data_IF_361688638366
#
_entry.id   IF_361688638366
#
_cell.length_a   1.000
_cell.length_b   1.000
_cell.length_c   1.000
_cell.angle_alpha   90.00
_cell.angle_beta   90.00
_cell.angle_gamma   90.00
#
_symmetry.space_group_name_H-M   'P 1'
#
loop_
_entity.id
_entity.type
_entity.pdbx_description
1 polymer ?
#
# COMPACT_ATOMS: atom_id res chain seq x y z
N UNK A 1 -3.20 2.57 27.37
CA UNK A 1 -4.01 2.78 25.94
C UNK A 1 -3.42 1.51 24.72
N UNK A 2 -4.49 0.60 25.02
CA UNK A 2 -4.05 -0.68 23.79
C UNK A 2 -4.45 -0.25 22.66
N UNK A 3 -3.51 -0.07 21.69
CA UNK A 3 -3.78 0.21 19.86
C UNK A 3 -4.42 -1.41 20.03
N UNK A 4 -5.70 -1.05 19.29
CA UNK A 4 -6.33 -1.99 18.43
C UNK A 4 -5.68 -2.53 17.76
N UNK A 5 -5.24 -3.62 17.35
CA UNK A 5 -4.13 -3.98 16.76
C UNK A 5 -5.21 -3.87 15.04
N UNK A 6 -4.68 -3.31 14.20
CA UNK A 6 -5.81 -3.27 12.61
C UNK A 6 -4.16 -3.40 12.21
N UNK A 7 -4.62 -4.51 10.62
CA UNK A 7 -4.31 -4.94 10.07
C UNK A 7 -4.64 -3.99 8.42
N UNK A 8 -3.40 -3.78 7.59
CA UNK A 8 -3.59 -2.80 6.52
C UNK A 8 -3.08 -3.89 5.06
N UNK A 9 -4.07 -4.69 4.29
CA UNK A 9 -4.10 -5.19 3.26
C UNK A 9 -3.87 -4.48 1.81
N UNK A 10 -2.76 -4.73 1.00
CA UNK A 10 -2.82 -4.53 0.06
C UNK A 10 -2.31 -5.91 -0.97
N UNK A 11 -3.66 -5.65 -1.87
CA UNK A 11 -3.46 -6.76 -3.39
C UNK A 11 -2.76 -6.40 -4.48
N UNK A 12 -1.91 -7.19 -5.06
CA UNK A 12 -0.88 -6.83 -5.50
C UNK A 12 -1.54 -6.69 -7.39
N UNK A 13 -1.57 -6.05 -8.59
CA UNK A 13 -2.15 -6.91 -9.69
C UNK A 13 -3.20 -7.02 -10.27
N UNK A 14 -4.50 -6.24 -9.43
CA UNK A 14 -5.91 -6.59 -9.10
C UNK A 14 -6.83 -5.21 -9.81
N UNK A 15 -7.56 -5.50 -10.63
CA UNK A 15 -8.23 -4.18 -11.56
C UNK A 15 -7.41 -3.38 -12.49
N UNK A 16 -5.96 -4.45 -12.79
CA UNK A 16 -5.74 -2.99 -13.71
C UNK A 16 -5.22 -3.79 -14.91
N UNK A 17 -5.51 -2.85 -16.34
CA UNK A 17 -5.28 -3.61 -17.78
C UNK A 17 -6.46 -4.83 -17.82
N UNK A 18 -7.36 -4.62 -17.10
CA UNK A 18 -8.81 -5.97 -17.79
C UNK A 18 -8.42 -7.46 -16.82
N UNK A 19 -7.17 -7.30 -15.88
CA UNK A 19 -6.95 -8.68 -15.39
C UNK A 19 -7.43 -8.43 -13.90
N UNK A 20 -7.44 -9.59 -13.38
CA UNK A 20 -7.88 -10.24 -11.98
C UNK A 20 -8.75 -9.19 -11.15
N UNK A 21 -9.88 -9.06 -12.63
CA UNK A 21 -11.21 -7.79 -12.27
C UNK A 21 -12.16 -8.77 -11.02
N UNK A 22 -12.07 -7.46 -9.89
CA UNK A 22 -13.49 -8.34 -9.14
C UNK A 22 -13.84 -6.90 -8.32
N UNK A 23 -14.40 -7.25 -7.65
CA UNK A 23 -15.56 -5.81 -7.09
C UNK A 23 -14.89 -5.79 -5.54
N UNK A 24 -14.24 -5.38 -4.89
CA UNK A 24 -13.38 -4.76 -3.79
C UNK A 24 -14.13 -4.98 -2.69
N UNK A 25 -15.38 -3.91 -2.78
CA UNK A 25 -16.46 -4.26 -1.45
C UNK A 25 -17.47 -5.22 -1.11
N UNK A 26 -17.15 -6.12 -2.46
CA UNK A 26 -17.96 -7.61 -2.13
C UNK A 26 -17.05 -8.24 -1.13
N UNK A 27 -15.53 -8.42 -1.74
CA UNK A 27 -15.38 -9.04 -0.74
C UNK A 27 -15.05 -8.64 0.42
N UNK A 28 -14.69 -7.15 0.79
CA UNK A 28 -14.88 -6.58 2.38
C UNK A 28 -16.38 -6.67 3.42
N UNK A 29 -17.30 -7.02 2.25
CA UNK A 29 -18.69 -7.35 2.86
C UNK A 29 -18.91 -8.97 3.10
N UNK A 30 -17.88 -9.90 2.13
CA UNK A 30 -17.85 -11.03 2.70
C UNK A 30 -16.76 -11.63 4.13
N UNK A 31 -16.09 -10.42 4.27
CA UNK A 31 -15.45 -10.83 5.08
C UNK A 31 -15.57 -9.56 6.67
N UNK A 32 -17.03 -9.47 6.82
CA UNK A 32 -17.52 -8.80 7.76
C UNK A 32 -17.05 -8.70 9.42
N UNK A 33 -17.14 -9.86 9.06
CA UNK A 33 -16.83 -10.60 10.68
C UNK A 33 -15.40 -9.87 11.47
N UNK A 34 -14.16 -9.66 10.41
CA UNK A 34 -13.04 -9.48 10.94
C UNK A 34 -13.39 -7.51 10.66
N UNK A 35 -14.34 -6.72 10.69
CA UNK A 35 -14.62 -5.77 10.21
C UNK A 35 -13.64 -4.87 9.33
N UNK A 36 -13.72 -5.71 8.13
CA UNK A 36 -13.08 -5.43 6.75
C UNK A 36 -13.53 -3.74 6.06
N UNK A 37 -12.87 -2.85 6.00
CA UNK A 37 -13.25 -1.81 5.31
C UNK A 37 -12.38 -1.50 3.69
N UNK A 38 -13.10 -1.36 2.74
CA UNK A 38 -12.19 -1.21 1.75
C UNK A 38 -12.04 0.11 1.17
N UNK A 39 -10.81 0.22 0.95
CA UNK A 39 -10.32 1.75 0.60
C UNK A 39 -10.43 1.35 -1.09
N UNK A 40 -11.12 1.95 -1.84
CA UNK A 40 -11.25 1.87 -3.16
C UNK A 40 -10.90 1.26 -4.01
N UNK A 41 -10.56 0.75 -5.48
CA UNK A 41 -11.18 0.05 -6.97
C UNK A 41 -9.72 -1.11 -6.73
N UNK A 42 -8.14 -0.68 -5.97
CA UNK A 42 -7.10 -1.34 -5.87
C UNK A 42 -6.85 -2.51 -4.99
N UNK A 43 -7.96 -3.09 -4.35
CA UNK A 43 -7.73 -4.17 -3.28
C UNK A 43 -6.98 -3.35 -2.37
N UNK A 44 -7.43 -2.51 -1.77
CA UNK A 44 -7.05 -1.88 -0.74
C UNK A 44 -7.47 -2.26 0.33
N UNK A 45 -7.22 -2.48 1.83
CA UNK A 45 -8.00 -2.52 2.84
C UNK A 45 -7.95 -2.28 4.45
N UNK A 46 -8.54 -1.93 5.28
CA UNK A 46 -8.22 -1.90 6.58
C UNK A 46 -8.89 -2.92 7.66
N UNK A 47 -8.53 -3.66 8.13
CA UNK A 47 -8.86 -4.51 9.09
C UNK A 47 -9.05 -4.65 10.54
N UNK A 48 -10.27 -4.23 10.71
CA UNK A 48 -10.01 -3.83 12.44
C UNK A 48 -10.25 -4.93 13.31
N UNK A 49 -10.74 -6.02 13.02
CA UNK A 49 -10.78 -7.08 13.69
C UNK A 49 -10.47 -8.06 13.48
N UNK A 50 -8.64 -7.93 13.00
CA UNK A 50 -8.10 -9.29 12.38
C UNK A 50 -7.79 -10.90 13.06
N UNK A 51 -7.66 -10.55 14.70
CA UNK A 51 -7.40 -11.67 15.39
C UNK A 51 -6.26 -12.17 15.27
N UNK A 52 -6.09 -13.13 14.94
CA UNK A 52 -4.93 -13.84 14.55
C UNK A 52 -4.49 -13.55 12.75
N UNK A 53 -3.52 -12.87 12.44
CA UNK A 53 -3.04 -12.45 11.01
C UNK A 53 -2.67 -13.66 10.15
N UNK A 54 -2.57 -14.33 10.91
CA UNK A 54 -2.67 -15.85 9.86
C UNK A 54 -4.15 -16.50 9.38
N UNK A 55 -4.64 -16.69 10.68
CA UNK A 55 -6.31 -16.50 10.56
C UNK A 55 -6.70 -16.01 9.51
N UNK A 56 -6.80 -14.70 9.72
CA UNK A 56 -7.36 -13.31 8.67
C UNK A 56 -6.35 -14.18 6.86
N UNK A 57 -5.49 -14.26 7.32
CA UNK A 57 -4.93 -14.20 6.11
C UNK A 57 -5.38 -15.41 5.34
N UNK A 58 -5.40 -16.53 5.74
CA UNK A 58 -5.75 -18.27 5.15
C UNK A 58 -7.51 -17.38 4.89
N UNK A 59 -8.44 -17.04 6.05
CA UNK A 59 -9.88 -16.19 5.28
C UNK A 59 -9.95 -15.46 4.14
N UNK A 60 -8.78 -14.32 3.83
CA UNK A 60 -9.10 -13.73 2.85
C UNK A 60 -8.64 -14.30 1.61
N UNK A 61 -7.78 -15.01 1.43
CA UNK A 61 -7.17 -16.25 0.29
C UNK A 61 -8.08 -16.52 -0.10
N UNK A 62 -8.73 -17.57 0.67
CA UNK A 62 -10.10 -18.20 0.45
C UNK A 62 -11.34 -17.86 -0.28
N UNK A 63 -11.98 -16.36 0.18
CA UNK A 63 -12.31 -15.58 -0.64
C UNK A 63 -12.04 -14.85 -1.85
N UNK A 64 -11.00 -14.98 -2.28
CA UNK A 64 -10.21 -14.23 -3.63
C UNK A 64 -11.14 -14.77 -4.63
N UNK A 65 -11.33 -14.56 -5.53
CA UNK A 65 -11.48 -15.31 -6.68
C UNK A 65 -10.51 -15.51 -7.87
N UNK A 66 -9.24 -15.37 -7.40
CA UNK A 66 -7.94 -15.91 -8.27
C UNK A 66 -7.05 -16.00 -7.16
N UNK A 67 -6.06 -16.32 -7.56
CA UNK A 67 -4.55 -16.20 -6.77
C UNK A 67 -3.86 -14.82 -6.76
N UNK A 68 -3.71 -14.17 -5.51
CA UNK A 68 -3.20 -13.01 -5.86
C UNK A 68 -1.70 -12.98 -4.83
N UNK A 69 -1.01 -11.95 -5.06
CA UNK A 69 -0.32 -11.82 -4.30
C UNK A 69 -0.57 -11.04 -2.82
N UNK A 70 -0.32 -10.71 -1.47
CA UNK A 70 -1.06 -10.29 -0.89
C UNK A 70 0.12 -9.56 0.43
N UNK A 71 0.39 -8.15 0.74
CA UNK A 71 0.76 -7.73 1.09
C UNK A 71 0.53 -7.59 3.04
N UNK A 72 0.43 -7.54 3.78
CA UNK A 72 0.15 -7.18 4.94
C UNK A 72 0.85 -6.64 5.62
N UNK A 73 0.95 -5.59 6.48
CA UNK A 73 1.56 -4.59 7.45
C UNK A 73 0.41 -4.30 8.45
N UNK A 74 1.17 -3.69 9.56
CA UNK A 74 0.48 -3.28 11.20
C UNK A 74 -0.09 -1.56 10.36
N UNK A 75 -1.23 -1.13 10.58
CA UNK A 75 -2.09 0.16 11.12
C UNK A 75 -0.69 0.95 11.40
N UNK A 76 -0.15 0.86 12.25
CA UNK A 76 0.64 1.49 13.41
C UNK A 76 1.41 1.95 12.33
N UNK A 77 2.04 1.25 11.59
CA UNK A 77 3.22 1.32 10.76
C UNK A 77 3.13 2.78 9.35
N UNK A 78 1.99 2.45 8.67
CA UNK A 78 1.76 3.71 8.07
C UNK A 78 1.09 4.89 9.02
N UNK A 79 0.31 4.65 10.10
CA UNK A 79 0.26 5.73 11.17
C UNK A 79 1.23 6.76 11.18
N UNK A 80 2.60 5.66 11.50
CA UNK A 80 3.90 6.25 11.93
C UNK A 80 4.98 6.99 10.71
N UNK A 81 4.51 6.24 9.45
CA UNK A 81 4.69 7.02 8.20
C UNK A 81 3.93 8.04 7.91
N UNK A 82 3.20 8.36 8.06
CA UNK A 82 2.22 9.71 7.75
C UNK A 82 2.43 10.86 8.75
N UNK A 83 2.91 10.43 10.06
CA UNK A 83 3.60 11.41 10.92
C UNK A 83 4.60 11.80 10.91
N UNK A 84 5.51 10.95 10.44
CA UNK A 84 6.65 11.76 9.61
C UNK A 84 6.41 12.47 8.71
N UNK A 85 5.45 12.62 7.98
CA UNK A 85 5.45 13.48 6.58
C UNK A 85 6.64 13.93 5.63
N UNK A 86 6.77 12.07 4.81
CA UNK A 86 7.98 11.97 4.20
C UNK A 86 7.93 12.86 2.98
N UNK A 87 6.66 13.29 2.50
CA UNK A 87 6.64 14.12 1.43
C UNK A 87 6.60 15.71 1.32
N UNK A 88 6.95 15.93 2.99
CA UNK A 88 7.00 17.53 3.26
C UNK A 88 8.41 17.99 2.60
N UNK A 89 9.31 17.86 2.03
CA UNK A 89 10.09 18.42 1.36
C UNK A 89 9.52 18.49 -0.17
N UNK A 90 8.84 17.59 -0.91
CA UNK A 90 8.59 17.36 -2.00
C UNK A 90 7.96 18.53 -2.71
N UNK A 91 7.98 18.61 -3.50
CA UNK A 91 6.93 19.46 -4.42
C UNK A 91 5.82 18.51 -4.66
N UNK A 92 4.29 19.67 -4.73
CA UNK A 92 3.22 19.25 -5.36
C UNK A 92 2.65 19.60 -6.58
N UNK A 93 2.86 18.68 -7.69
CA UNK A 93 2.49 19.37 -8.86
C UNK A 93 0.88 18.58 -9.38
N UNK A 94 0.32 18.77 -9.86
CA UNK A 94 -0.94 17.67 -10.40
C UNK A 94 -0.36 17.07 -11.69
N UNK A 95 0.81 16.51 -12.25
CA UNK A 95 1.35 15.71 -13.43
C UNK A 95 2.15 14.80 -12.32
N UNK A 96 2.62 14.96 -11.14
CA UNK A 96 3.25 14.44 -10.10
C UNK A 96 2.29 13.85 -8.98
N UNK A 97 2.96 12.07 -9.22
CA UNK A 97 1.89 11.50 -8.18
C UNK A 97 3.21 11.09 -6.76
N UNK A 98 2.85 11.00 -5.71
CA UNK A 98 3.23 10.44 -4.90
C UNK A 98 2.99 9.17 -4.52
N UNK A 99 3.81 8.61 -3.52
CA UNK A 99 3.43 7.15 -3.69
C UNK A 99 4.02 6.30 -2.90
N UNK A 100 3.54 5.24 -1.97
CA UNK A 100 4.26 4.21 -1.09
C UNK A 100 4.10 2.85 -2.09
N UNK A 101 5.48 2.20 -1.89
CA UNK A 101 5.03 0.88 -2.80
C UNK A 101 5.78 0.06 -1.27
N UNK A 102 4.91 -0.63 -0.79
CA UNK A 102 4.90 -1.73 -0.01
C UNK A 102 5.33 -2.78 -0.06
N UNK A 103 6.91 -3.46 0.16
CA UNK A 103 7.52 -4.74 0.20
C UNK A 103 6.60 -6.12 0.12
N UNK A 104 6.53 -7.36 -0.19
CA UNK A 104 5.64 -8.67 0.21
C UNK A 104 6.85 -8.69 1.17
N UNK A 105 8.28 -8.31 1.66
CA UNK A 105 8.82 -8.60 2.41
C UNK A 105 10.33 -7.89 2.63
N UNK A 106 10.61 -8.00 4.06
CA UNK A 106 12.10 -6.75 3.82
C UNK A 106 13.00 -7.33 2.63
N UNK A 107 13.45 -6.34 2.05
CA UNK A 107 14.36 -6.42 0.70
C UNK A 107 15.71 -5.60 1.25
N UNK A 108 16.57 -6.03 0.33
CA UNK A 108 17.75 -5.85 0.07
C UNK A 108 17.57 -4.51 -0.43
N UNK A 109 18.24 -3.22 -0.67
CA UNK A 109 18.27 -2.13 -1.27
C UNK A 109 19.51 -2.26 -2.34
N UNK A 110 19.29 -2.71 -3.21
CA UNK A 110 20.47 -2.55 -4.39
C UNK A 110 20.97 -1.68 -5.34
N UNK A 111 20.83 -0.22 -4.98
CA UNK A 111 21.37 0.88 -5.00
C UNK A 111 21.51 1.61 -3.70
N UNK A 112 22.11 2.80 -4.48
CA UNK A 112 21.77 3.85 -3.39
C UNK A 112 20.64 5.30 -3.99
N UNK A 113 20.03 5.30 -3.16
CA UNK A 113 18.80 6.13 -2.87
C UNK A 113 19.49 7.75 -3.57
N UNK A 114 18.73 9.12 -3.79
CA UNK A 114 17.48 8.40 -4.87
C UNK A 114 17.83 7.82 -6.02
N UNK A 115 17.03 7.27 -6.43
CA UNK A 115 17.08 6.84 -8.22
C UNK A 115 16.24 6.92 -8.82
N UNK A 116 16.26 7.47 -10.40
CA UNK A 116 15.44 7.72 -11.59
C UNK A 116 14.71 6.68 -12.67
N UNK A 117 13.87 6.66 -13.10
CA UNK A 117 13.73 5.68 -14.19
C UNK A 117 13.08 6.16 -15.39
N UNK A 118 13.25 6.43 -16.46
CA UNK A 118 14.38 6.34 -16.70
C UNK A 118 15.58 6.69 -15.81
N UNK A 119 17.22 6.16 -16.23
CA UNK A 119 18.15 6.97 -15.50
C UNK A 119 18.64 8.23 -16.16
N UNK A 120 18.41 8.39 -17.55
CA UNK A 120 19.10 9.26 -17.96
C UNK A 120 17.33 10.07 -18.45
N UNK A 121 17.79 11.41 -19.06
CA UNK A 121 17.03 12.27 -19.81
C UNK A 121 15.42 12.37 -18.55
N UNK A 122 14.29 12.85 -19.03
CA UNK A 122 13.37 12.88 -18.14
C UNK A 122 12.73 11.77 -17.43
N UNK A 123 12.73 11.91 -15.55
CA UNK A 123 12.29 10.81 -15.13
C UNK A 123 10.55 10.82 -14.86
N UNK A 124 10.58 9.34 -14.94
CA UNK A 124 8.83 9.31 -14.75
C UNK A 124 8.64 8.49 -13.81
N UNK A 125 9.81 7.82 -12.93
CA UNK A 125 9.57 7.28 -11.53
C UNK A 125 11.41 7.71 -10.89
N UNK A 126 10.94 8.30 -9.72
CA UNK A 126 11.97 8.93 -9.03
C UNK A 126 11.68 7.80 -7.25
N UNK A 127 12.45 7.22 -7.16
CA UNK A 127 12.58 6.57 -5.50
C UNK A 127 13.52 7.18 -4.85
N UNK A 128 13.11 7.86 -3.81
CA UNK A 128 13.80 8.82 -3.13
C UNK A 128 14.67 8.71 -1.33
N UNK A 129 13.37 7.30 -1.01
CA UNK A 129 13.57 7.15 0.33
C UNK A 129 12.89 5.70 1.03
N UNK A 130 13.33 4.97 1.61
CA UNK A 130 13.19 3.57 1.78
C UNK A 130 13.45 3.24 3.52
N UNK A 131 12.49 2.89 3.85
CA UNK A 131 11.98 2.55 5.50
C UNK A 131 11.41 1.24 5.69
N UNK A 132 12.13 0.53 6.30
CA UNK A 132 11.88 -1.20 6.69
C UNK A 132 11.17 -1.74 5.05
N UNK A 133 10.19 -1.79 5.06
CA UNK A 133 9.25 -2.07 3.93
C UNK A 133 8.52 -1.03 3.15
N UNK A 134 8.75 0.10 3.38
CA UNK A 134 8.05 1.31 2.60
C UNK A 134 9.13 2.04 2.28
N UNK A 135 8.81 1.79 0.15
CA UNK A 135 9.58 2.94 -0.66
C UNK A 135 8.78 3.79 -1.03
N UNK A 136 9.57 4.80 -0.72
CA UNK A 136 9.04 6.59 -1.57
C UNK A 136 9.52 6.92 -1.99
N UNK A 137 8.11 7.58 -2.95
CA UNK A 137 8.67 8.05 -4.70
C UNK A 137 7.88 8.67 -4.69
N UNK A 138 7.84 9.44 -6.15
CA UNK A 138 7.11 10.33 -6.96
C UNK A 138 7.24 9.12 -8.53
N UNK A 139 5.57 9.76 -9.46
CA UNK A 139 5.71 9.34 -10.18
C UNK A 139 5.32 10.47 -11.63
N UNK A 140 5.71 10.68 -12.65
CA UNK A 140 4.85 11.59 -13.41
C UNK A 140 3.73 10.68 -14.28
N UNK A 141 2.42 11.55 -14.32
CA UNK A 141 1.16 10.33 -15.05
C UNK A 141 1.78 10.27 -16.54
N UNK A 142 2.43 8.96 -17.20
CA UNK A 142 2.72 8.83 -18.17
C UNK A 142 2.58 7.71 -18.93
N UNK A 143 1.78 6.87 -19.92
CA UNK A 143 1.49 5.88 -20.17
C UNK A 143 2.88 4.38 -20.11
N UNK A 144 4.22 5.11 -20.01
CA UNK A 144 5.25 4.20 -19.85
C UNK A 144 5.26 3.87 -18.24
N UNK A 145 4.52 4.57 -17.40
CA UNK A 145 5.15 4.86 -15.92
C UNK A 145 5.04 3.95 -15.08
N UNK A 146 3.30 2.79 -15.55
CA UNK A 146 3.77 1.88 -15.36
C UNK A 146 4.62 0.53 -15.19
N UNK A 147 5.44 0.61 -16.32
CA UNK A 147 6.20 -0.34 -16.50
C UNK A 147 7.48 0.21 -16.08
N UNK A 148 7.57 1.50 -15.33
CA UNK A 148 8.76 1.65 -14.60
C UNK A 148 8.04 1.43 -13.35
N UNK A 149 7.45 1.64 -12.78
CA UNK A 149 6.75 1.20 -11.26
C UNK A 149 7.36 -0.48 -10.99
N UNK A 150 6.98 -1.41 -11.70
CA UNK A 150 7.48 -2.60 -12.10
C UNK A 150 8.89 -2.52 -11.56
N UNK A 151 10.18 -1.75 -12.11
CA UNK A 151 11.10 -1.78 -11.83
C UNK A 151 11.81 -2.01 -10.60
N UNK A 152 10.88 -1.17 -9.26
CA UNK A 152 10.63 -1.49 -8.04
C UNK A 152 11.37 -3.23 -7.40
N UNK A 153 10.92 -3.89 -8.08
CA UNK A 153 10.92 -5.04 -7.92
C UNK A 153 12.54 -5.65 -7.74
N UNK A 154 13.28 -4.74 -9.20
CA UNK A 154 14.64 -5.57 -9.46
C UNK A 154 15.16 -4.25 -8.63
N UNK A 155 14.76 -3.53 -8.23
CA UNK A 155 15.71 -2.57 -6.98
C UNK A 155 15.78 -2.97 -5.93
N UNK A 156 14.87 -3.98 -5.16
CA UNK A 156 14.88 -4.40 -4.19
C UNK A 156 14.98 -5.95 -4.14
N UNK A 157 15.01 -6.83 -4.93
CA UNK A 157 14.97 -7.75 -5.12
C UNK A 157 13.97 -8.68 -4.55
N UNK A 158 12.53 -7.93 -4.09
CA UNK A 158 11.85 -8.53 -3.75
C UNK A 158 10.27 -7.77 -4.44
N UNK A 159 9.17 -8.42 -4.31
CA UNK A 159 7.65 -7.71 -5.20
C UNK A 159 7.08 -6.67 -3.92
N UNK A 160 6.59 -5.96 -4.64
CA UNK A 160 6.24 -4.51 -4.25
C UNK A 160 4.68 -3.81 -4.64
N UNK A 161 3.99 -4.02 -4.21
CA UNK A 161 2.39 -3.45 -4.31
C UNK A 161 2.58 -1.79 -3.95
N UNK A 162 2.42 -0.93 -4.77
CA UNK A 162 2.67 0.39 -4.95
C UNK A 162 1.08 0.88 -4.68
N UNK A 163 0.82 2.13 -4.02
CA UNK A 163 -0.48 2.44 -3.87
C UNK A 163 0.02 4.59 -3.59
N UNK A 164 -0.92 5.06 -4.31
CA UNK A 164 -0.80 6.55 -4.47
C UNK A 164 -1.09 7.17 -2.85
N UNK A 165 -0.02 7.73 -2.35
CA UNK A 165 -0.07 8.49 -0.71
C UNK A 165 -1.72 9.02 -0.71
N UNK A 166 -2.18 9.72 -1.70
CA UNK A 166 -4.10 9.62 -1.15
C UNK A 166 -4.61 8.28 -0.45
N UNK A 167 -4.53 7.46 -0.94
CA UNK A 167 -4.76 6.35 -0.91
C UNK A 167 -4.21 5.68 0.83
N UNK A 168 -3.17 5.95 0.75
CA UNK A 168 -2.29 5.53 2.16
C UNK A 168 -3.02 6.90 3.21
N UNK A 169 -3.41 8.26 3.09
CA UNK A 169 -3.39 8.98 3.67
C UNK A 169 -5.28 8.67 3.89
N UNK A 170 -5.88 8.11 3.08
CA UNK A 170 -7.47 7.69 3.44
C UNK A 170 -7.69 6.36 4.29
N UNK A 171 -6.34 5.64 4.45
CA UNK A 171 -5.77 4.32 4.98
C UNK A 171 -5.52 4.63 6.27
N UNK A 172 -5.00 5.95 6.43
CA UNK A 172 -4.45 6.61 8.02
C UNK A 172 -5.47 6.66 8.98
N UNK A 173 -6.78 7.82 7.93
CA UNK A 173 -7.84 8.33 8.28
C UNK A 173 -8.96 7.07 8.81
N UNK A 174 -9.07 6.37 8.21
CA UNK A 174 -10.03 5.06 8.56
C UNK A 174 -9.22 4.09 10.43
N UNK A 175 -7.79 4.48 10.17
CA UNK A 175 -7.04 3.63 11.14
C UNK A 175 -7.22 4.64 12.76
N UNK A 176 -6.95 6.14 12.19
CA UNK A 176 -7.45 7.08 13.21
C UNK A 176 -8.47 7.42 13.98
N UNK A 177 -9.83 7.33 13.11
CA UNK A 177 -11.04 7.26 13.19
C UNK A 177 -11.52 5.78 13.97
N UNK A 178 -10.70 4.68 13.93
CA UNK A 178 -11.21 3.48 14.51
C UNK A 178 -10.58 3.81 16.35
N UNK A 179 -9.52 4.31 16.12
CA UNK A 179 -8.73 4.11 17.70
C UNK A 179 -9.82 5.50 19.00
N UNK A 180 -10.07 5.91 17.74
CA UNK A 180 -11.00 6.97 18.88
C UNK A 180 -12.73 6.15 19.35
N UNK A 181 -13.28 5.59 18.42
CA UNK A 181 -14.04 4.76 18.59
C UNK A 181 -14.22 3.65 19.80
N UNK A 182 -13.05 3.27 20.36
CA UNK A 182 -12.94 2.21 21.48
C UNK A 182 -12.56 3.29 22.57
N UNK A 183 -11.71 4.43 22.46
CA UNK A 183 -11.19 5.64 23.61
C UNK A 183 -11.84 5.57 24.66
N UNK A 184 -13.55 5.80 24.44
CA UNK A 184 -14.27 6.34 25.60
C UNK A 184 -15.54 5.23 26.04
N UNK A 185 -15.11 4.53 27.39
CA UNK A 185 -15.54 3.64 28.08
C UNK A 185 -15.05 3.96 29.40
#
# INVERSE_FOLDING_TARGET
MELTVSLVVFLRGVNVGGHRTFRPSILARGLSDYGVVNVGAAGTFVVRKPGSKTKFRAALLRKLPFEAEVVICDGRDLIRLEMENPFRAEPSRPDIVRFVSILSRAGGLRAALPVTFPPNGEWLVRVFASKGRFILGMYRRHMKTIGYLGRIDKLFGVPATTRNWNTILAVVRILKDHRFAFGDS
#
